data_IF_798679579670
#
_entry.id   IF_798679579670
#
_cell.length_a   1.000
_cell.length_b   1.000
_cell.length_c   1.000
_cell.angle_alpha   90.00
_cell.angle_beta   90.00
_cell.angle_gamma   90.00
#
_symmetry.space_group_name_H-M   'P 1'
#
loop_
_entity.id
_entity.type
_entity.pdbx_description
1 polymer ?
#
# COMPACT_ATOMS: atom_id res chain seq x y z
N UNK A 1 1.82 2.84 38.84
CA UNK A 1 1.83 1.90 37.72
C UNK A 1 1.68 2.52 36.71
N UNK A 2 0.35 3.84 36.22
CA UNK A 2 0.07 3.81 34.77
C UNK A 2 1.47 4.65 34.47
N UNK A 3 1.65 5.74 35.47
CA UNK A 3 2.74 6.64 35.17
C UNK A 3 4.30 6.39 35.23
N UNK A 4 5.03 5.46 35.54
CA UNK A 4 6.23 4.25 35.26
C UNK A 4 5.94 3.89 33.80
N UNK A 5 4.76 3.45 33.82
CA UNK A 5 4.87 2.78 31.80
C UNK A 5 4.71 4.12 30.88
N UNK A 6 4.16 4.86 31.05
CA UNK A 6 4.02 6.32 30.53
C UNK A 6 5.48 6.90 30.13
N UNK A 7 5.95 7.31 31.95
CA UNK A 7 7.45 7.21 31.40
C UNK A 7 8.41 7.09 30.61
N UNK A 8 8.21 5.68 30.72
CA UNK A 8 9.23 4.35 29.99
C UNK A 8 8.88 4.73 27.96
N UNK A 9 7.48 4.74 27.83
CA UNK A 9 7.55 5.26 26.68
C UNK A 9 7.57 6.90 26.07
N UNK A 10 7.39 7.87 27.27
CA UNK A 10 7.79 9.32 26.72
C UNK A 10 8.96 9.43 26.63
N UNK A 11 9.93 8.57 27.23
CA UNK A 11 11.55 9.08 27.13
C UNK A 11 12.62 8.98 25.86
N UNK A 12 11.77 7.83 25.01
CA UNK A 12 12.63 6.96 24.27
C UNK A 12 11.61 6.47 22.53
N UNK A 13 10.35 7.10 22.41
CA UNK A 13 10.10 7.32 20.96
C UNK A 13 10.76 7.80 20.14
N UNK A 14 11.55 7.07 19.03
CA UNK A 14 12.50 7.42 18.59
C UNK A 14 12.02 7.18 16.95
N UNK A 15 12.67 7.58 15.77
CA UNK A 15 12.23 6.87 14.43
C UNK A 15 12.10 5.23 14.37
N UNK A 16 13.02 4.69 15.02
CA UNK A 16 13.08 3.57 14.39
C UNK A 16 11.88 2.39 14.82
N UNK A 17 11.30 3.49 16.15
CA UNK A 17 10.43 2.49 16.64
C UNK A 17 9.00 2.80 16.13
N UNK A 18 9.00 3.68 15.47
CA UNK A 18 7.39 3.70 14.87
C UNK A 18 7.84 3.65 13.26
N UNK A 19 9.00 3.82 12.60
CA UNK A 19 8.96 3.58 11.07
C UNK A 19 8.38 2.12 10.34
N UNK A 20 8.66 1.25 11.06
CA UNK A 20 7.81 0.00 10.39
C UNK A 20 6.19 0.58 10.18
N UNK A 21 5.39 0.68 11.42
CA UNK A 21 4.50 0.92 11.53
C UNK A 21 3.93 2.25 10.89
N UNK A 22 4.58 3.32 10.48
CA UNK A 22 4.43 4.04 9.28
C UNK A 22 4.58 3.74 8.01
N UNK A 23 6.27 3.02 7.91
CA UNK A 23 5.63 2.42 6.50
C UNK A 23 4.54 1.34 5.97
N UNK A 24 4.49 0.89 7.15
CA UNK A 24 3.40 -0.79 6.57
C UNK A 24 1.90 0.01 6.70
N UNK A 25 1.28 1.18 7.51
CA UNK A 25 0.36 1.70 7.99
C UNK A 25 -0.41 1.81 6.40
N UNK A 26 0.24 2.65 5.44
CA UNK A 26 -0.02 2.75 4.19
C UNK A 26 -0.76 1.53 3.31
N UNK A 27 -0.26 0.64 3.70
CA UNK A 27 -0.63 -0.65 2.56
C UNK A 27 -1.51 -1.31 3.56
N UNK A 28 -2.44 -0.86 4.43
CA UNK A 28 -3.53 -1.54 5.13
C UNK A 28 -3.36 -1.95 6.63
N UNK A 29 -2.29 -2.01 7.31
CA UNK A 29 -1.92 -2.84 8.76
C UNK A 29 -3.02 -2.09 9.18
N UNK A 30 -3.75 -2.83 10.21
CA UNK A 30 -4.73 -2.59 11.24
C UNK A 30 -3.89 -2.49 12.77
N UNK A 31 -4.66 -2.01 13.42
CA UNK A 31 -4.40 -1.27 15.18
C UNK A 31 -3.03 -2.82 15.77
N UNK A 32 -4.36 -4.13 15.42
CA UNK A 32 -3.55 -5.27 15.91
C UNK A 32 -1.79 -5.39 15.54
N UNK A 33 -1.78 -5.23 14.30
CA UNK A 33 -0.61 -5.29 13.20
C UNK A 33 0.39 -4.51 13.70
N UNK A 34 -0.15 -2.89 14.12
CA UNK A 34 0.86 -1.50 14.33
C UNK A 34 1.54 -2.20 15.85
N UNK A 35 0.07 -2.85 16.48
CA UNK A 35 0.85 -2.39 17.77
C UNK A 35 1.37 -4.20 17.91
N UNK A 36 1.67 -5.00 17.47
CA UNK A 36 2.74 -6.16 17.27
C UNK A 36 3.92 -5.79 16.35
N UNK A 37 4.15 -4.76 15.64
CA UNK A 37 5.71 -4.40 15.23
C UNK A 37 5.60 -3.66 16.18
N UNK A 38 5.60 -2.64 16.56
CA UNK A 38 6.03 -2.12 17.91
C UNK A 38 6.15 -2.77 19.23
N UNK A 39 5.55 -3.64 19.75
CA UNK A 39 5.74 -4.31 20.60
C UNK A 39 6.91 -5.58 20.06
N UNK A 40 7.35 -6.04 19.17
CA UNK A 40 8.72 -6.49 18.57
C UNK A 40 9.76 -5.39 18.44
N UNK A 41 9.47 -4.69 18.22
CA UNK A 41 10.62 -3.49 18.51
C UNK A 41 10.95 -3.40 19.82
N UNK A 42 9.69 -2.95 20.68
CA UNK A 42 10.49 -2.56 21.79
C UNK A 42 11.22 -3.83 23.03
N UNK A 43 10.51 -5.49 22.48
CA UNK A 43 11.08 -6.77 22.83
C UNK A 43 12.83 -6.59 22.66
N UNK A 44 12.80 -5.98 21.30
CA UNK A 44 14.23 -6.35 20.44
C UNK A 44 15.31 -5.07 21.48
N UNK A 45 14.91 -4.32 22.21
CA UNK A 45 15.42 -3.24 22.81
C UNK A 45 15.87 -3.35 24.20
N UNK A 46 15.09 -4.92 24.49
CA UNK A 46 15.46 -5.26 26.27
C UNK A 46 15.50 -4.46 27.80
N UNK A 47 14.31 -3.18 26.79
CA UNK A 47 14.12 -2.23 28.03
C UNK A 47 13.38 -2.30 29.17
N UNK A 48 12.30 -2.99 29.20
CA UNK A 48 11.56 -3.46 30.05
C UNK A 48 11.53 -5.34 30.30
N UNK A 49 11.42 -6.06 31.56
CA UNK A 49 11.71 -7.22 31.87
C UNK A 49 10.00 -7.43 31.63
N UNK A 50 9.32 -7.05 32.04
CA UNK A 50 7.72 -7.26 32.52
C UNK A 50 7.08 -6.73 30.93
N UNK A 51 6.50 -8.85 30.78
CA UNK A 51 5.95 -8.32 29.09
C UNK A 51 4.30 -7.80 29.14
N UNK A 52 3.80 -7.44 30.33
CA UNK A 52 2.55 -6.87 30.69
C UNK A 52 2.93 -5.22 30.51
N UNK A 53 4.14 -4.57 31.28
CA UNK A 53 4.10 -3.73 30.56
C UNK A 53 4.69 -2.78 29.34
N UNK A 54 5.82 -4.09 28.62
CA UNK A 54 5.32 -3.97 27.40
C UNK A 54 4.44 -4.06 26.29
N UNK A 55 3.43 -4.78 26.46
CA UNK A 55 2.12 -4.39 26.06
C UNK A 55 0.64 -3.51 26.38
N UNK A 56 1.29 -2.76 27.23
CA UNK A 56 0.10 -1.59 27.69
C UNK A 56 1.43 -0.54 27.06
N UNK A 57 2.57 -0.27 27.40
CA UNK A 57 3.47 0.58 26.38
C UNK A 57 3.28 0.37 24.74
N UNK A 58 3.31 -0.77 24.23
CA UNK A 58 2.86 -0.95 22.32
C UNK A 58 1.54 -0.37 22.08
N UNK A 59 0.76 -0.66 22.98
CA UNK A 59 -0.86 -0.46 23.13
C UNK A 59 -1.11 1.02 22.99
N UNK A 60 -0.49 2.10 23.83
CA UNK A 60 -0.12 3.24 23.77
C UNK A 60 0.05 3.85 22.51
N UNK A 61 1.63 3.67 22.41
CA UNK A 61 2.56 3.65 20.89
C UNK A 61 1.85 3.54 19.90
N UNK A 62 1.03 2.49 19.84
CA UNK A 62 0.21 2.23 18.49
C UNK A 62 -0.72 3.21 18.41
N UNK A 63 -1.55 3.29 19.02
CA UNK A 63 -2.68 4.28 19.43
C UNK A 63 -2.04 5.49 18.79
N UNK A 64 -1.30 6.44 19.32
CA UNK A 64 -1.00 7.67 19.09
C UNK A 64 0.02 7.85 18.00
N UNK A 65 0.36 6.85 17.45
CA UNK A 65 1.19 6.66 16.22
C UNK A 65 0.01 6.88 15.06
N UNK A 66 -0.70 6.09 15.11
CA UNK A 66 -1.79 5.67 14.44
C UNK A 66 -2.91 6.88 14.41
N UNK A 67 -3.47 7.47 15.54
CA UNK A 67 -4.19 9.15 15.78
C UNK A 67 -2.98 9.79 14.61
N UNK A 68 -1.70 9.92 14.86
CA UNK A 68 -0.93 10.81 14.25
C UNK A 68 -0.78 10.71 12.66
N UNK A 69 -0.88 9.74 12.31
CA UNK A 69 -0.93 9.58 10.70
C UNK A 69 -2.22 9.69 10.28
N UNK A 70 -3.20 9.54 11.01
CA UNK A 70 -4.44 9.87 10.45
C UNK A 70 -4.45 11.43 10.27
N UNK A 71 -3.92 12.18 11.01
CA UNK A 71 -4.14 13.53 11.25
C UNK A 71 -3.07 13.82 10.23
N UNK A 72 -2.54 13.89 9.70
CA UNK A 72 -1.26 14.12 8.58
C UNK A 72 -1.39 13.67 7.01
N UNK A 73 -2.23 11.79 7.18
CA UNK A 73 -2.96 11.56 5.75
C UNK A 73 -4.43 11.07 5.81
N UNK A 74 -5.14 12.26 5.98
CA UNK A 74 -6.55 12.44 5.62
C UNK A 74 -7.05 12.23 4.64
N UNK A 75 -6.39 12.89 3.27
CA UNK A 75 -6.72 12.53 1.84
C UNK A 75 -6.32 11.30 1.43
N UNK A 76 -5.27 10.56 1.52
CA UNK A 76 -4.85 9.12 1.66
C UNK A 76 -5.84 8.52 1.87
N UNK A 77 -6.23 8.35 3.43
CA UNK A 77 -7.25 7.82 4.18
C UNK A 77 -8.69 7.58 3.29
N UNK A 78 -9.22 8.58 2.75
CA UNK A 78 -9.98 9.00 2.28
C UNK A 78 -10.10 8.10 1.13
N UNK A 79 -8.90 8.38 0.26
CA UNK A 79 -8.81 7.57 -1.80
C UNK A 79 -8.91 5.93 -0.83
N UNK A 80 -7.91 5.52 0.11
CA UNK A 80 -8.11 4.04 0.24
C UNK A 80 -8.80 3.55 0.81
N UNK A 81 -10.04 4.30 1.79
CA UNK A 81 -11.26 3.97 1.84
C UNK A 81 -12.34 3.91 0.62
N UNK A 82 -12.45 4.98 -0.12
CA UNK A 82 -13.09 5.46 -1.26
C UNK A 82 -12.77 3.74 -2.14
N UNK A 83 -11.47 3.47 -2.08
CA UNK A 83 -10.86 2.23 -3.37
C UNK A 83 -11.61 0.81 -2.82
N UNK A 84 -11.92 0.54 -1.31
CA UNK A 84 -12.35 -0.80 -0.56
C UNK A 84 -13.26 -0.68 -0.39
N UNK A 85 -14.47 0.58 -0.76
CA UNK A 85 -16.02 0.52 -0.79
C UNK A 85 -16.01 0.35 -2.26
N UNK A 86 -15.51 0.73 -3.51
CA UNK A 86 -15.26 0.22 -4.29
C UNK A 86 -15.35 -1.01 -4.41
N UNK A 87 -14.09 -1.63 -4.09
CA UNK A 87 -13.76 -3.06 -4.20
C UNK A 87 -14.67 -4.16 -3.51
N UNK A 88 -15.61 -3.37 -2.12
CA UNK A 88 -16.64 -4.22 -1.34
C UNK A 88 -17.60 -4.26 -2.71
N UNK A 89 -18.51 -3.65 -3.27
CA UNK A 89 -19.55 -3.07 -4.53
C UNK A 89 -19.12 -4.09 -5.16
N UNK A 90 -17.99 -4.42 -6.34
CA UNK A 90 -18.05 -5.25 -6.89
C UNK A 90 -17.82 -6.79 -6.50
N UNK A 91 -17.20 -7.26 -5.43
CA UNK A 91 -16.81 -8.25 -4.73
C UNK A 91 -18.26 -8.98 -3.89
N UNK A 92 -18.99 -8.07 -3.90
CA UNK A 92 -20.40 -8.17 -3.17
C UNK A 92 -21.50 -9.28 -4.36
N UNK A 93 -20.68 -8.98 -5.68
CA UNK A 93 -21.48 -9.20 -6.76
C UNK A 93 -20.68 -10.68 -7.45
N UNK A 94 -20.11 -11.07 -6.30
CA UNK A 94 -18.87 -12.52 -6.42
C UNK A 94 -18.36 -11.87 -7.93
N UNK A 95 -17.72 -11.06 -8.02
CA UNK A 95 -16.74 -10.18 -9.07
C UNK A 95 -15.19 -9.95 -8.47
N UNK A 96 -14.33 -10.43 -8.92
CA UNK A 96 -13.01 -9.87 -8.37
C UNK A 96 -12.84 -8.51 -8.89
N UNK A 97 -12.14 -7.80 -8.46
CA UNK A 97 -11.89 -6.48 -8.81
C UNK A 97 -10.43 -6.40 -10.03
N UNK A 98 -11.00 -5.50 -10.89
CA UNK A 98 -9.84 -5.65 -11.99
C UNK A 98 -9.34 -4.01 -12.18
N UNK A 99 -8.27 -3.76 -12.78
CA UNK A 99 -8.23 -2.48 -13.60
C UNK A 99 -7.42 -2.74 -14.47
N UNK A 100 -6.53 -1.50 -15.57
CA UNK A 100 -6.30 -1.00 -16.39
C UNK A 100 -5.04 -0.17 -15.70
N UNK A 101 -3.77 -0.74 -15.54
CA UNK A 101 -3.08 0.28 -15.44
C UNK A 101 -2.53 1.60 -16.23
N UNK A 102 -2.16 2.99 -16.21
CA UNK A 102 -2.05 4.13 -17.15
C UNK A 102 -0.88 3.21 -18.36
N UNK A 103 -0.36 2.66 -18.34
CA UNK A 103 1.02 1.64 -19.35
C UNK A 103 -0.24 0.52 -20.25
N UNK A 104 -1.90 0.49 -19.75
CA UNK A 104 -2.23 -0.65 -20.39
C UNK A 104 -2.17 -1.85 -19.89
N UNK A 105 -1.51 -2.26 -19.07
CA UNK A 105 -1.63 -3.37 -18.03
C UNK A 105 -2.85 -3.85 -17.17
N UNK A 106 -3.42 -4.90 -17.71
CA UNK A 106 -4.51 -5.30 -16.87
C UNK A 106 -4.12 -5.90 -15.73
N UNK A 107 -4.47 -6.11 -14.71
CA UNK A 107 -4.21 -6.07 -13.19
C UNK A 107 -5.98 -6.81 -13.04
N UNK A 108 -5.52 -8.22 -12.35
CA UNK A 108 -6.98 -8.77 -11.57
C UNK A 108 -6.48 -9.17 -10.37
N UNK A 109 -7.28 -9.04 -9.18
CA UNK A 109 -6.73 -9.62 -7.74
C UNK A 109 -7.47 -10.95 -7.28
N UNK A 110 -7.06 -11.80 -7.59
CA UNK A 110 -7.13 -13.38 -7.24
C UNK A 110 -7.52 -13.35 -6.22
N UNK A 111 -8.04 -12.95 -4.99
CA UNK A 111 -8.75 -13.29 -4.37
C UNK A 111 -9.99 -14.36 -4.21
N UNK A 112 -9.79 -15.06 -3.81
CA UNK A 112 -10.75 -16.39 -3.75
C UNK A 112 -11.09 -17.32 -2.97
N UNK A 113 -12.06 -17.86 -2.68
CA UNK A 113 -11.97 -18.94 -1.18
C UNK A 113 -11.32 -20.30 -1.81
N UNK A 114 -10.65 -20.65 -0.64
CA UNK A 114 -9.99 -22.06 -0.64
C UNK A 114 -10.79 -23.19 -0.31
N UNK A 115 -11.50 -23.96 -1.61
CA UNK A 115 -12.07 -25.04 -1.56
C UNK A 115 -10.97 -26.29 -1.11
N UNK A 116 -11.16 -27.26 -0.39
CA UNK A 116 -10.64 -28.57 -0.18
C UNK A 116 -11.07 -29.73 -1.21
N UNK A 117 -10.34 -30.37 -2.08
CA UNK A 117 -10.26 -31.89 -2.98
C UNK A 117 -9.59 -32.78 -1.93
N UNK A 118 -10.44 -34.02 -1.73
CA UNK A 118 -9.87 -34.92 -1.44
C UNK A 118 -9.52 -36.25 -2.77
N UNK A 119 -8.84 -36.45 -3.28
CA UNK A 119 -8.37 -37.24 -4.39
C UNK A 119 -7.52 -38.50 -3.57
N UNK A 120 -8.59 -39.46 -3.44
CA UNK A 120 -8.37 -41.11 -2.62
C UNK A 120 -7.21 -41.69 -3.78
N UNK A 121 -6.09 -42.19 -4.06
CA UNK A 121 -5.48 -43.01 -4.44
C UNK A 121 -5.41 -44.64 -3.79
N UNK A 122 -4.32 -45.27 -4.24
CA UNK A 122 -4.40 -46.55 -4.13
C UNK A 122 -3.81 -46.79 -2.62
N UNK A 123 -2.50 -45.65 -2.63
CA UNK A 123 -2.18 -45.55 -0.52
C UNK A 123 -2.51 -44.64 -0.02
N UNK A 124 -3.30 -43.98 -0.23
CA UNK A 124 -3.72 -42.83 0.69
C UNK A 124 -4.92 -41.86 0.15
N UNK A 125 -5.45 -41.22 0.96
CA UNK A 125 -6.17 -40.10 0.58
C UNK A 125 -5.40 -38.61 0.87
N UNK A 126 -5.41 -38.15 -0.81
CA UNK A 126 -4.53 -36.79 -0.38
C UNK A 126 -5.56 -35.47 -0.22
N UNK A 127 -5.33 -34.82 0.49
CA UNK A 127 -6.37 -33.69 0.41
C UNK A 127 -5.64 -31.93 -0.02
N UNK A 128 -6.10 -31.46 -1.08
CA UNK A 128 -5.50 -30.64 -1.56
C UNK A 128 -6.42 -29.76 -1.93
N UNK A 129 -5.60 -28.24 -1.33
CA UNK A 129 -6.27 -27.09 -1.36
C UNK A 129 -7.01 -26.42 -3.00
N UNK A 130 -7.56 -26.07 -3.72
CA UNK A 130 -8.23 -25.54 -4.81
C UNK A 130 -9.20 -24.36 -4.62
N UNK A 131 -8.63 -23.06 -5.33
CA UNK A 131 -9.62 -22.31 -5.11
C UNK A 131 -10.73 -22.47 -5.65
N UNK A 132 -11.94 -21.55 -5.14
CA UNK A 132 -13.31 -21.82 -6.23
C UNK A 132 -13.80 -20.33 -6.50
N UNK A 133 -14.83 -20.81 -7.30
CA UNK A 133 -15.74 -19.81 -7.95
C UNK A 133 -15.94 -18.63 -6.88
N UNK A 134 -16.24 -18.20 -5.70
CA UNK A 134 -16.20 -17.71 -4.60
C UNK A 134 -15.13 -16.73 -4.46
N UNK A 135 -15.56 -15.42 -4.75
CA UNK A 135 -14.87 -14.84 -4.37
C UNK A 135 -14.77 -13.86 -2.44
N UNK A 136 -13.17 -13.64 -2.34
CA UNK A 136 -13.35 -13.27 -0.44
C UNK A 136 -13.35 -11.71 -0.35
N UNK A 137 -14.77 -10.95 -0.50
CA UNK A 137 -14.86 -9.75 -0.45
C UNK A 137 -14.21 -8.98 0.39
N UNK A 138 -13.86 -9.71 1.86
CA UNK A 138 -12.84 -9.13 2.80
C UNK A 138 -11.70 -8.85 2.40
N UNK A 139 -11.11 -9.43 1.62
CA UNK A 139 -9.82 -10.13 1.02
C UNK A 139 -9.50 -8.61 0.21
N UNK A 140 -10.45 -8.87 -1.24
CA UNK A 140 -10.94 -7.84 -2.15
C UNK A 140 -10.70 -6.45 -1.43
N UNK A 141 -11.91 -6.63 -0.91
CA UNK A 141 -11.76 -4.81 -0.11
C UNK A 141 -10.21 -4.49 0.13
N UNK A 142 -9.51 -5.21 1.11
CA UNK A 142 -8.41 -4.75 1.97
C UNK A 142 -7.36 -4.54 1.38
N UNK A 143 -6.72 -5.52 0.26
CA UNK A 143 -5.99 -5.60 -0.31
C UNK A 143 -6.33 -4.74 -1.78
N UNK A 144 -7.36 -4.25 -2.13
CA UNK A 144 -7.22 -3.02 -3.30
C UNK A 144 -6.83 -1.83 -3.31
N UNK A 145 -6.92 -0.99 -2.18
CA UNK A 145 -6.18 0.01 -1.91
C UNK A 145 -4.14 -0.06 -2.23
N UNK A 146 -3.87 -1.36 -1.63
CA UNK A 146 -2.28 -1.33 -1.51
C UNK A 146 -1.90 -1.69 -3.11
N UNK A 147 -2.36 -2.97 -3.78
CA UNK A 147 -2.29 -3.63 -4.83
C UNK A 147 -2.12 -2.12 -6.32
N UNK A 148 -3.39 -1.13 -5.95
CA UNK A 148 -3.68 -0.28 -6.59
C UNK A 148 -2.31 0.78 -6.51
N UNK A 149 -1.63 0.85 -5.83
CA UNK A 149 -0.68 1.70 -5.61
C UNK A 149 0.12 1.18 -6.33
N UNK A 150 0.66 -0.07 -5.51
CA UNK A 150 2.18 -0.71 -6.04
C UNK A 150 1.87 -0.81 -7.79
N UNK A 151 0.78 -0.70 -8.30
CA UNK A 151 0.32 -0.71 -9.82
C UNK A 151 0.82 0.47 -10.61
N UNK A 152 0.61 1.60 -9.60
CA UNK A 152 0.87 2.88 -10.02
C UNK A 152 2.82 3.19 -9.75
N UNK A 153 3.17 2.25 -8.77
CA UNK A 153 4.81 2.42 -8.64
C UNK A 153 5.58 1.77 -9.45
N UNK A 154 4.66 0.67 -9.73
CA UNK A 154 5.07 -0.34 -11.14
C UNK A 154 5.44 0.27 -12.64
N UNK A 155 4.08 1.07 -12.81
CA UNK A 155 4.07 2.07 -14.24
C UNK A 155 5.18 2.76 -14.05
N UNK A 156 5.19 3.88 -12.55
CA UNK A 156 6.36 5.06 -12.78
C UNK A 156 7.60 3.79 -13.09
N UNK A 157 7.87 3.35 -12.20
CA UNK A 157 9.48 2.99 -12.86
C UNK A 157 8.97 1.73 -13.86
N UNK A 158 8.51 1.59 -14.87
CA UNK A 158 8.48 1.02 -16.20
C UNK A 158 8.62 2.37 -17.48
N UNK A 159 7.97 3.45 -17.11
CA UNK A 159 8.05 4.54 -17.82
C UNK A 159 9.21 5.18 -17.64
N UNK A 160 9.84 5.43 -16.41
CA UNK A 160 11.79 6.09 -15.84
C UNK A 160 12.15 5.39 -16.54
N UNK A 161 12.55 3.80 -16.90
CA UNK A 161 13.05 2.68 -17.29
C UNK A 161 13.06 2.70 -19.19
N UNK A 162 12.14 3.77 -19.48
CA UNK A 162 11.84 3.41 -21.06
C UNK A 162 12.25 5.28 -21.47
N UNK A 163 12.73 5.75 -20.38
CA UNK A 163 12.61 7.74 -20.40
C UNK A 163 14.78 7.44 -20.48
N UNK A 164 15.30 6.48 -19.31
CA UNK A 164 16.69 6.21 -19.44
C UNK A 164 16.97 5.24 -20.41
N UNK A 165 16.31 4.59 -21.31
CA UNK A 165 16.55 4.05 -21.98
C UNK A 165 16.84 4.65 -23.19
N UNK A 166 15.56 5.63 -23.54
CA UNK A 166 15.80 6.88 -24.80
C UNK A 166 16.91 7.69 -24.82
N UNK A 167 17.13 8.28 -22.85
CA UNK A 167 18.21 8.75 -23.00
C UNK A 167 19.59 8.31 -22.84
N UNK A 168 19.73 7.22 -23.08
CA UNK A 168 21.16 6.64 -23.39
C UNK A 168 21.48 5.86 -22.06
N UNK A 169 21.01 5.74 -20.57
CA UNK A 169 21.45 5.63 -19.19
C UNK A 169 21.32 4.22 -19.06
N UNK A 170 22.11 3.36 -18.36
CA UNK A 170 21.92 2.48 -17.76
C UNK A 170 20.82 1.78 -16.43
N UNK A 171 19.69 1.93 -16.44
CA UNK A 171 18.75 1.21 -15.43
C UNK A 171 18.52 0.14 -14.41
N UNK A 172 18.72 0.21 -13.15
CA UNK A 172 17.89 -1.08 -12.70
C UNK A 172 17.17 -0.59 -11.67
N UNK A 173 15.96 -0.94 -11.13
CA UNK A 173 15.22 -0.87 -9.84
C UNK A 173 14.86 -1.94 -9.22
N UNK A 174 14.37 -2.09 -8.13
CA UNK A 174 14.32 -2.65 -6.86
C UNK A 174 12.96 -1.92 -6.79
N UNK A 175 11.32 -2.08 -6.70
CA UNK A 175 10.18 -1.56 -6.53
C UNK A 175 10.56 0.07 -6.79
N UNK A 176 10.36 0.91 -5.97
CA UNK A 176 10.29 2.28 -5.34
C UNK A 176 12.18 3.05 -5.22
N UNK A 177 13.03 1.83 -5.60
CA UNK A 177 14.66 2.45 -5.34
C UNK A 177 15.21 2.13 -7.09
N UNK A 178 16.16 2.79 -7.45
CA UNK A 178 16.08 3.11 -8.32
C UNK A 178 17.67 3.45 -9.24
N UNK A 179 18.44 3.06 -9.54
CA UNK A 179 20.04 2.94 -10.30
C UNK A 179 20.64 3.44 -11.01
N UNK A 180 21.80 3.92 -11.50
CA UNK A 180 22.46 4.01 -12.40
C UNK A 180 23.93 4.23 -12.26
N UNK A 181 24.77 4.53 -13.32
CA UNK A 181 26.44 4.76 -13.00
C UNK A 181 26.31 6.19 -12.71
N UNK A 182 27.32 6.55 -11.39
CA UNK A 182 27.21 7.62 -10.79
C UNK A 182 27.21 9.28 -11.69
N UNK A 183 27.67 8.90 -12.59
CA UNK A 183 27.67 9.86 -13.70
C UNK A 183 26.85 10.68 -14.03
N UNK A 184 25.19 9.24 -13.88
CA UNK A 184 24.12 9.87 -14.57
C UNK A 184 23.06 10.29 -13.51
N UNK A 185 23.46 9.82 -12.04
CA UNK A 185 22.60 10.31 -11.01
C UNK A 185 21.58 11.35 -11.10
N UNK A 186 22.38 12.79 -11.71
CA UNK A 186 21.58 13.70 -11.80
C UNK A 186 20.44 14.08 -12.70
N UNK A 187 20.89 13.34 -14.24
CA UNK A 187 19.69 12.94 -15.04
C UNK A 187 18.60 11.88 -14.99
N UNK A 188 19.06 11.04 -13.98
CA UNK A 188 18.12 9.78 -13.17
C UNK A 188 17.47 10.55 -12.47
N UNK A 189 17.55 11.11 -12.00
CA UNK A 189 16.40 12.25 -10.72
C UNK A 189 15.53 13.33 -11.64
N UNK A 190 16.28 13.63 -12.59
CA UNK A 190 15.58 14.37 -13.50
C UNK A 190 14.41 13.72 -14.34
N UNK A 191 14.72 12.69 -14.93
CA UNK A 191 13.78 11.46 -15.21
C UNK A 191 12.38 11.04 -14.67
N UNK A 192 13.08 11.03 -13.11
CA UNK A 192 12.44 10.50 -12.41
C UNK A 192 10.93 11.36 -11.86
N UNK A 193 11.11 12.34 -11.68
CA UNK A 193 10.21 13.49 -11.20
C UNK A 193 9.60 13.77 -12.67
N UNK A 194 9.79 14.02 -14.10
CA UNK A 194 9.48 14.31 -15.12
C UNK A 194 8.86 13.25 -15.02
N UNK A 195 8.41 12.14 -15.13
CA UNK A 195 7.51 10.74 -15.08
C UNK A 195 6.85 10.32 -13.78
N UNK A 196 7.27 10.98 -13.03
CA UNK A 196 5.96 11.23 -12.02
C UNK A 196 5.27 11.88 -12.12
N UNK A 197 5.28 12.96 -12.42
CA UNK A 197 4.38 14.59 -13.19
C UNK A 197 3.36 13.77 -14.30
N UNK A 198 4.29 13.75 -15.73
CA UNK A 198 3.25 13.37 -16.20
C UNK A 198 2.39 11.78 -15.84
N UNK A 199 3.08 10.73 -15.00
CA UNK A 199 1.71 9.86 -14.89
C UNK A 199 0.58 10.62 -14.09
N UNK A 200 0.49 11.56 -13.03
CA UNK A 200 -0.54 12.02 -12.29
C UNK A 200 -0.96 12.94 -12.61
N UNK A 201 -0.43 13.92 -13.70
CA UNK A 201 -1.38 14.30 -14.74
C UNK A 201 -2.44 13.86 -15.38
N UNK A 202 -2.64 12.67 -15.27
CA UNK A 202 -3.27 11.93 -15.65
C UNK A 202 -4.51 11.71 -15.16
N UNK A 203 -6.07 11.60 -15.01
CA UNK A 203 -7.25 11.73 -14.54
C UNK A 203 -6.77 10.31 -13.76
N UNK A 204 -6.35 9.51 -12.80
CA UNK A 204 -6.32 8.24 -12.53
C UNK A 204 -7.40 7.68 -11.87
N UNK A 205 -8.05 8.46 -11.32
CA UNK A 205 -8.99 7.74 -10.16
C UNK A 205 -10.34 7.95 -10.74
N UNK A 206 -10.53 9.33 -11.67
CA UNK A 206 -11.82 9.22 -12.32
C UNK A 206 -11.50 8.10 -13.28
N UNK A 207 -10.69 7.89 -14.26
CA UNK A 207 -10.57 6.64 -15.41
C UNK A 207 -10.42 5.56 -14.60
N UNK A 208 -10.35 4.94 -13.53
CA UNK A 208 -10.70 4.45 -13.14
C UNK A 208 -12.37 3.62 -12.03
N UNK A 209 -12.93 4.91 -12.09
CA UNK A 209 -14.31 4.99 -12.03
C UNK A 209 -15.23 4.61 -13.22
N UNK A 210 -14.68 5.81 -14.07
CA UNK A 210 -15.51 5.11 -15.13
C UNK A 210 -15.59 3.89 -15.93
N UNK A 211 -14.25 3.26 -15.63
CA UNK A 211 -13.94 1.80 -16.16
C UNK A 211 -14.84 0.96 -15.40
N UNK A 212 -15.16 1.16 -13.77
CA UNK A 212 -15.64 0.57 -13.07
C UNK A 212 -17.52 0.55 -13.48
N UNK A 213 -18.04 1.75 -13.71
CA UNK A 213 -19.05 2.02 -14.03
C UNK A 213 -19.11 1.59 -15.82
N UNK A 214 -18.96 1.36 -16.37
CA UNK A 214 -18.58 0.77 -17.92
C UNK A 214 -19.01 -0.68 -17.61
N UNK A 215 -17.94 -0.89 -16.95
CA UNK A 215 -17.92 -2.67 -15.94
C UNK A 215 -19.11 -3.43 -15.68
N UNK A 216 -20.28 -2.13 -14.99
CA UNK A 216 -20.66 -2.95 -13.84
C UNK A 216 -21.71 -1.85 -13.94
N UNK A 217 -22.60 -1.92 -15.43
CA UNK A 217 -23.45 -0.72 -15.37
C UNK A 217 -25.14 -0.48 -14.65
N UNK A 218 -25.09 -1.48 -13.85
CA UNK A 218 -25.94 -1.51 -12.76
C UNK A 218 -25.52 -1.30 -11.31
N UNK A 219 -24.46 -1.34 -10.83
CA UNK A 219 -23.69 -1.08 -9.58
C UNK A 219 -23.57 0.58 -9.59
N UNK A 220 -23.91 1.25 -8.47
CA UNK A 220 -24.07 2.65 -8.03
C UNK A 220 -22.43 2.44 -6.73
N UNK A 221 -21.37 3.52 -7.56
CA UNK A 221 -20.11 3.65 -6.62
C UNK A 221 -20.37 4.73 -5.95
N UNK A 222 -19.38 4.90 -4.96
CA UNK A 222 -19.35 6.15 -4.31
C UNK A 222 -18.68 6.92 -4.80
N UNK A 223 -18.96 8.62 -4.40
CA UNK A 223 -18.36 9.47 -5.66
C UNK A 223 -16.63 9.34 -4.85
N UNK A 224 -16.31 10.50 -6.07
CA UNK A 224 -14.88 10.53 -5.83
C UNK A 224 -14.41 11.32 -4.49
N UNK A 225 -13.18 11.06 -3.49
CA UNK A 225 -13.01 12.18 -2.76
C UNK A 225 -12.76 13.18 -3.46
N UNK A 226 -12.58 14.36 -2.92
CA UNK A 226 -11.98 16.00 -3.39
C UNK A 226 -10.38 16.16 -3.43
N UNK A 227 -10.34 16.42 -4.79
CA UNK A 227 -8.95 16.62 -5.08
C UNK A 227 -8.38 17.73 -4.16
N UNK A 228 -7.16 17.72 -3.61
CA UNK A 228 -6.35 18.95 -2.72
C UNK A 228 -5.94 20.27 -3.38
N UNK A 229 -5.14 21.09 -3.23
CA UNK A 229 -4.64 22.08 -3.91
C UNK A 229 -2.97 22.08 -3.95
N UNK A 230 -2.46 20.95 -3.99
CA UNK A 230 -0.86 20.26 -4.35
C UNK A 230 -0.88 20.90 -5.75
N UNK A 231 0.24 21.69 -6.28
CA UNK A 231 0.70 21.75 -7.50
C UNK A 231 1.64 21.05 -7.93
N UNK A 232 1.50 19.68 -8.74
CA UNK A 232 2.37 18.66 -9.32
C UNK A 232 3.26 19.03 -9.68
N UNK A 233 3.51 20.39 -10.37
CA UNK A 233 4.55 21.07 -10.48
C UNK A 233 6.26 21.23 -9.38
N UNK A 234 5.65 21.01 -8.77
CA UNK A 234 6.37 21.45 -7.41
C UNK A 234 7.17 20.10 -7.37
N UNK A 235 6.99 18.73 -8.05
CA UNK A 235 8.11 18.01 -7.39
C UNK A 235 8.98 17.51 -8.60
N UNK A 236 9.34 18.92 -9.50
CA UNK A 236 10.43 19.00 -10.63
C UNK A 236 11.33 19.26 -9.56
N UNK A 237 11.14 20.45 -8.97
CA UNK A 237 12.06 21.15 -8.19
C UNK A 237 12.43 20.65 -6.95
N UNK A 238 11.52 19.05 -6.42
CA UNK A 238 11.95 18.74 -4.99
C UNK A 238 13.09 17.74 -5.13
N UNK A 239 14.09 17.84 -4.50
CA UNK A 239 15.29 17.62 -4.56
C UNK A 239 15.34 16.12 -3.21
N UNK A 240 14.61 16.03 -2.79
CA UNK A 240 14.57 14.83 -1.67
C UNK A 240 13.15 13.87 -2.17
N UNK A 241 12.46 14.22 -3.16
CA UNK A 241 11.65 13.60 -3.73
C UNK A 241 12.77 11.92 -4.01
N UNK A 242 13.64 11.73 -4.87
CA UNK A 242 14.35 10.57 -4.58
C UNK A 242 15.90 10.93 -4.55
N UNK A 243 16.57 10.32 -3.23
CA UNK A 243 17.51 10.68 -2.84
C UNK A 243 18.44 9.15 -2.78
#
# INVERSE_FOLDING_TARGET
MLIRSYFVCLMKVDRKLVKQTVMTSVYGVTYVGARDQIKKRLKERNLVADDAEIFSASCYAAKTTLTALGQMFESARKIMSWLGDCAKTIASQNHPVRWTTPLGLPVVQPYRALGTRQIRTSLQLLTLQQETEKVMVKRQKTAFPPNFVHSLDGSHMMLTALACKKAGLAFAGVHDSYWTHACDVDQLNRILREKFVELYETPILENLLESFEKSFPGLCFPPLPERGDFNLNEVLDSPYFFN
#
